data_IF_242550050831
#
_entry.id   IF_242550050831
#
_cell.length_a   1.000
_cell.length_b   1.000
_cell.length_c   1.000
_cell.angle_alpha   90.00
_cell.angle_beta   90.00
_cell.angle_gamma   90.00
#
_symmetry.space_group_name_H-M   'P 1'
#
loop_
_entity.id
_entity.type
_entity.pdbx_description
1 polymer ?
#
# COMPACT_ATOMS: atom_id res chain seq x y z
N UNK A 1 2.46 -13.70 -73.22
CA UNK A 1 3.17 -12.21 -73.31
C UNK A 1 2.03 -11.36 -72.25
N UNK A 2 2.41 -11.35 -71.59
CA UNK A 2 1.94 -10.45 -70.21
C UNK A 2 2.70 -9.10 -69.99
N UNK A 3 2.19 -7.61 -70.21
CA UNK A 3 3.09 -6.70 -69.93
C UNK A 3 3.04 -5.75 -69.02
N UNK A 4 4.63 -5.08 -68.77
CA UNK A 4 5.20 -5.38 -67.41
C UNK A 4 3.93 -4.34 -66.18
N UNK A 5 4.36 -4.75 -65.03
CA UNK A 5 3.51 -4.42 -63.56
C UNK A 5 4.31 -2.92 -63.73
N UNK A 6 4.14 -1.71 -63.69
CA UNK A 6 4.35 -0.46 -63.15
C UNK A 6 4.81 -0.56 -61.74
N UNK A 7 5.59 0.15 -61.18
CA UNK A 7 6.16 0.35 -60.03
C UNK A 7 5.05 1.48 -59.00
N UNK A 8 4.53 1.11 -57.86
CA UNK A 8 4.57 1.91 -57.09
C UNK A 8 5.42 3.15 -56.34
N UNK A 9 4.84 4.17 -56.79
CA UNK A 9 5.81 5.32 -56.64
C UNK A 9 5.87 5.80 -55.40
N UNK A 10 6.65 5.81 -54.37
CA UNK A 10 6.80 5.91 -52.93
C UNK A 10 6.29 7.14 -52.58
N UNK A 11 5.11 7.43 -51.87
CA UNK A 11 4.70 8.78 -51.11
C UNK A 11 5.48 9.33 -50.45
N UNK A 12 6.42 10.17 -50.35
CA UNK A 12 7.03 11.24 -50.22
C UNK A 12 6.34 11.42 -48.73
N UNK A 13 6.23 11.27 -47.77
CA UNK A 13 5.90 12.08 -46.36
C UNK A 13 6.99 13.04 -46.14
N UNK A 14 7.33 14.22 -46.67
CA UNK A 14 7.72 15.17 -45.25
C UNK A 14 7.40 14.93 -44.15
N UNK A 15 8.99 14.82 -43.50
CA UNK A 15 8.74 14.78 -41.96
C UNK A 15 9.23 16.04 -41.74
N UNK A 16 8.02 17.10 -41.48
CA UNK A 16 8.14 18.51 -40.92
C UNK A 16 8.65 17.93 -38.83
N UNK A 17 9.57 18.90 -38.54
CA UNK A 17 10.29 18.51 -37.71
C UNK A 17 9.22 19.41 -36.33
N UNK A 18 8.15 18.53 -36.11
CA UNK A 18 7.39 18.83 -35.16
C UNK A 18 7.88 18.92 -33.71
N UNK A 19 7.83 20.35 -33.38
CA UNK A 19 8.34 21.09 -32.10
C UNK A 19 7.46 19.84 -30.96
N UNK A 20 8.10 19.36 -30.01
CA UNK A 20 7.48 18.52 -28.56
C UNK A 20 6.59 19.97 -28.25
N UNK A 21 5.56 19.59 -27.62
CA UNK A 21 4.59 21.08 -27.27
C UNK A 21 4.85 21.29 -26.06
N UNK A 22 5.46 22.68 -26.27
CA UNK A 22 5.89 22.93 -24.66
C UNK A 22 5.20 22.62 -23.34
N UNK A 23 5.37 21.65 -22.60
CA UNK A 23 3.84 21.19 -21.88
C UNK A 23 4.04 22.30 -20.41
N UNK A 24 3.22 23.33 -20.16
CA UNK A 24 3.07 23.80 -19.28
C UNK A 24 3.62 23.86 -17.92
N UNK A 25 4.41 24.30 -17.32
CA UNK A 25 4.50 23.89 -15.70
C UNK A 25 3.71 23.36 -14.40
N UNK A 26 2.38 23.95 -15.21
CA UNK A 26 1.17 23.50 -14.31
C UNK A 26 1.06 21.32 -14.64
N UNK A 27 1.48 21.36 -15.97
CA UNK A 27 1.20 19.01 -16.07
C UNK A 27 2.32 19.47 -16.08
N UNK A 28 3.61 19.23 -15.89
CA UNK A 28 4.63 19.19 -15.15
C UNK A 28 4.50 18.94 -13.69
N UNK A 29 3.64 19.94 -13.31
CA UNK A 29 3.40 19.23 -11.36
C UNK A 29 2.14 18.75 -11.02
N UNK A 30 1.45 18.68 -12.40
CA UNK A 30 0.40 17.16 -12.09
C UNK A 30 0.79 16.12 -12.25
N UNK A 31 1.84 16.12 -13.43
CA UNK A 31 2.75 14.63 -13.38
C UNK A 31 3.46 14.25 -12.36
N UNK A 32 3.84 15.70 -11.66
CA UNK A 32 5.13 15.01 -10.58
C UNK A 32 3.84 14.59 -9.19
N UNK A 33 2.82 15.54 -8.86
CA UNK A 33 1.94 15.33 -8.23
C UNK A 33 1.23 13.45 -8.41
N UNK A 34 1.72 12.81 -8.32
CA UNK A 34 1.17 11.85 -8.22
C UNK A 34 1.29 11.52 -6.86
N UNK A 35 0.09 10.82 -6.38
CA UNK A 35 0.14 10.14 -5.16
C UNK A 35 0.78 8.90 -5.54
N UNK A 36 2.24 8.75 -5.39
CA UNK A 36 2.86 7.87 -5.09
C UNK A 36 2.05 7.04 -3.98
N UNK A 37 1.98 5.79 -4.44
CA UNK A 37 0.97 4.61 -3.61
C UNK A 37 2.35 5.26 -1.94
N UNK A 38 1.29 5.21 -1.17
CA UNK A 38 1.90 5.49 0.02
C UNK A 38 2.42 3.90 0.35
N UNK A 39 3.78 4.17 1.07
CA UNK A 39 4.06 2.80 1.86
C UNK A 39 3.36 2.99 3.14
N UNK A 40 2.32 1.83 3.20
CA UNK A 40 1.67 1.79 4.33
C UNK A 40 2.14 1.76 5.92
N UNK A 41 3.58 1.44 5.44
CA UNK A 41 4.63 1.10 6.78
C UNK A 41 5.21 2.47 7.36
N UNK A 42 5.73 3.32 6.48
CA UNK A 42 6.75 4.38 5.98
C UNK A 42 5.74 5.50 6.06
N UNK A 43 5.45 5.94 5.52
CA UNK A 43 4.38 7.30 5.02
C UNK A 43 3.50 7.75 6.08
N UNK A 44 2.55 6.51 6.72
CA UNK A 44 2.04 6.94 7.53
C UNK A 44 1.86 7.31 9.10
N UNK A 45 1.71 8.54 9.70
CA UNK A 45 1.79 8.64 10.56
C UNK A 45 0.71 7.89 11.52
N UNK A 46 1.96 7.75 12.60
CA UNK A 46 1.30 6.65 13.91
C UNK A 46 0.44 7.38 14.65
N UNK A 47 0.10 9.06 14.71
CA UNK A 47 -0.46 10.11 15.64
C UNK A 47 0.29 10.73 16.59
N UNK A 48 -0.49 11.81 16.74
CA UNK A 48 0.15 12.93 17.65
C UNK A 48 0.31 12.33 18.89
N UNK A 49 -0.82 11.12 19.67
CA UNK A 49 -0.91 11.08 21.30
C UNK A 49 -0.32 9.68 21.07
N UNK A 50 0.78 9.30 20.49
CA UNK A 50 1.38 7.96 20.66
C UNK A 50 2.39 8.16 21.83
N UNK A 51 1.90 6.87 22.89
CA UNK A 51 2.03 5.54 22.83
C UNK A 51 0.51 4.97 23.30
N UNK A 52 -0.03 6.31 23.62
CA UNK A 52 -1.65 6.20 24.31
C UNK A 52 -3.05 6.29 23.30
N UNK A 53 -2.72 6.64 21.55
CA UNK A 53 -3.99 6.69 20.55
C UNK A 53 -3.05 6.80 19.55
N UNK A 54 -3.10 5.78 18.84
CA UNK A 54 -2.17 5.48 17.89
C UNK A 54 -3.53 4.95 16.43
N UNK A 55 -2.59 5.08 15.21
CA UNK A 55 -3.07 4.57 13.94
C UNK A 55 -2.72 3.65 13.67
N UNK A 56 -3.64 2.34 13.26
CA UNK A 56 -3.42 1.01 12.81
C UNK A 56 -3.41 0.77 11.62
N UNK A 57 -2.90 0.02 10.72
CA UNK A 57 -3.30 -0.44 9.02
C UNK A 57 -3.89 -1.90 10.04
N UNK A 58 -5.45 -1.94 9.23
CA UNK A 58 -5.71 -3.57 9.11
C UNK A 58 -5.22 -4.06 8.24
N UNK A 59 -4.89 -5.55 8.47
CA UNK A 59 -4.10 -6.78 7.73
C UNK A 59 -5.50 -7.78 7.35
N UNK A 60 -5.82 -8.40 8.51
CA UNK A 60 -6.72 -9.33 8.61
C UNK A 60 -8.37 -8.61 9.31
N UNK A 61 -8.78 -9.09 8.37
CA UNK A 61 -10.46 -8.85 9.24
C UNK A 61 -11.21 -9.65 10.24
N UNK A 62 -11.72 -9.30 10.80
CA UNK A 62 -12.34 -10.69 11.76
C UNK A 62 -12.90 -11.52 11.09
N UNK A 63 -12.85 -12.54 11.65
CA UNK A 63 -13.57 -13.69 10.49
C UNK A 63 -13.35 -14.09 9.37
N UNK A 64 -12.31 -13.67 9.04
CA UNK A 64 -11.27 -13.93 7.62
C UNK A 64 -9.78 -14.87 8.23
N UNK A 65 -9.93 -16.45 6.95
CA UNK A 65 -9.27 -17.24 7.01
C UNK A 65 -7.94 -17.31 6.41
N UNK A 66 -8.07 -16.29 5.39
CA UNK A 66 -7.04 -15.62 4.82
C UNK A 66 -6.01 -14.43 5.66
N UNK A 67 -4.61 -15.23 6.09
CA UNK A 67 -3.71 -14.41 6.42
C UNK A 67 -3.20 -13.67 5.27
N UNK A 68 -3.43 -12.16 5.48
CA UNK A 68 -2.93 -10.95 4.43
C UNK A 68 -1.46 -10.10 5.75
N UNK A 69 -0.49 -9.78 4.60
CA UNK A 69 0.63 -10.01 5.53
C UNK A 69 1.22 -8.57 4.72
N UNK A 70 1.84 -7.60 5.23
CA UNK A 70 2.27 -6.83 4.46
C UNK A 70 3.59 -6.84 4.02
N UNK A 71 3.65 -6.70 2.17
CA UNK A 71 4.93 -6.45 1.51
C UNK A 71 6.27 -5.42 1.97
N UNK A 72 6.88 -6.12 3.08
CA UNK A 72 7.99 -5.07 3.19
C UNK A 72 8.63 -3.77 2.21
N UNK A 73 8.81 -4.34 0.96
CA UNK A 73 9.22 -3.73 -0.35
C UNK A 73 8.38 -3.02 -1.14
N UNK A 74 6.83 -3.25 -1.20
CA UNK A 74 5.68 -2.87 -2.12
C UNK A 74 5.25 -2.11 -1.16
N UNK A 75 5.06 -2.35 -0.43
CA UNK A 75 3.89 -1.73 0.92
C UNK A 75 2.36 -1.94 1.25
N UNK A 76 2.39 -3.39 0.00
CA UNK A 76 1.06 -4.00 -0.47
C UNK A 76 0.81 -4.69 0.18
N UNK A 77 -0.81 -4.76 0.70
CA UNK A 77 -1.33 -6.54 1.44
C UNK A 77 -1.32 -7.43 0.43
N UNK A 78 -0.79 -8.53 0.65
CA UNK A 78 0.05 -9.83 0.15
C UNK A 78 -1.09 -11.13 0.66
N UNK A 79 -1.23 -12.07 0.01
CA UNK A 79 -1.89 -13.26 0.69
C UNK A 79 -0.60 -14.02 0.74
N UNK A 80 -0.48 -14.50 2.28
CA UNK A 80 0.63 -15.32 2.60
C UNK A 80 0.65 -16.77 2.63
N UNK A 81 -0.79 -17.18 3.25
CA UNK A 81 -1.81 -18.07 3.16
C UNK A 81 -3.40 -18.38 3.58
N UNK A 82 -3.94 -19.36 3.19
CA UNK A 82 -4.97 -19.59 3.33
C UNK A 82 -4.78 -20.69 4.92
N UNK A 83 -5.82 -20.21 5.86
CA UNK A 83 -5.90 -20.90 7.28
C UNK A 83 -6.23 -22.64 6.80
N UNK A 84 -5.46 -23.91 6.69
CA UNK A 84 -6.04 -24.85 6.61
C UNK A 84 -6.97 -25.44 7.40
N UNK A 85 -6.68 -25.27 8.50
CA UNK A 85 -7.63 -25.49 9.94
C UNK A 85 -9.28 -24.48 9.68
N UNK A 86 -10.46 -25.10 10.43
CA UNK A 86 -11.72 -24.45 10.42
C UNK A 86 -11.61 -23.28 11.22
N UNK A 87 -10.12 -22.81 11.77
CA UNK A 87 -10.10 -21.38 12.57
C UNK A 87 -10.30 -20.05 12.09
N UNK A 88 -10.88 -19.31 12.34
CA UNK A 88 -11.17 -17.74 11.92
C UNK A 88 -10.39 -16.74 13.07
N UNK A 89 -9.64 -15.90 12.02
CA UNK A 89 -9.44 -14.99 13.28
C UNK A 89 -10.79 -13.97 14.22
N UNK A 90 -10.47 -14.18 15.38
CA UNK A 90 -11.60 -13.58 16.38
C UNK A 90 -12.24 -12.51 16.13
N UNK A 91 -11.14 -11.36 16.27
CA UNK A 91 -10.65 -10.36 16.04
C UNK A 91 -10.04 -9.39 14.62
N UNK A 92 -9.88 -8.14 14.32
CA UNK A 92 -9.49 -7.22 13.54
C UNK A 92 -7.71 -7.86 14.15
N UNK A 93 -6.91 -7.85 12.91
CA UNK A 93 -5.21 -7.76 12.98
C UNK A 93 -4.77 -6.96 12.36
N UNK A 94 -3.89 -6.40 12.98
CA UNK A 94 -2.97 -5.55 11.98
C UNK A 94 -1.93 -4.85 12.92
N UNK A 95 -1.19 -4.15 11.87
CA UNK A 95 0.32 -3.58 12.75
C UNK A 95 0.35 -2.11 13.02
N UNK A 96 1.37 -1.42 13.65
CA UNK A 96 1.46 -0.08 13.91
C UNK A 96 2.65 0.68 12.54
N UNK A 97 2.22 1.47 11.82
CA UNK A 97 3.07 2.32 11.39
C UNK A 97 4.12 2.78 12.10
N UNK A 98 5.36 3.11 11.14
CA UNK A 98 6.79 3.76 12.01
C UNK A 98 7.17 2.92 13.35
N UNK A 99 6.59 1.64 13.35
CA UNK A 99 7.20 0.85 14.80
C UNK A 99 8.62 -0.42 13.93
N UNK A 100 8.98 -0.59 14.76
CA UNK A 100 10.27 -2.03 14.08
C UNK A 100 10.31 -2.78 15.81
N UNK A 101 10.14 -4.12 15.37
CA UNK A 101 10.61 -5.07 16.46
C UNK A 101 11.87 -6.00 15.96
N UNK A 102 12.02 -6.08 17.16
CA UNK A 102 13.81 -6.93 17.10
C UNK A 102 13.46 -7.94 16.05
N UNK A 103 12.41 -8.81 15.23
CA UNK A 103 12.22 -9.49 14.21
C UNK A 103 12.21 -8.87 12.63
N UNK A 104 12.57 -7.46 12.83
CA UNK A 104 12.36 -6.62 11.03
C UNK A 104 10.91 -6.53 10.60
N UNK A 105 9.67 -7.19 11.64
CA UNK A 105 8.72 -6.58 11.17
C UNK A 105 8.19 -5.17 12.02
N UNK A 106 7.12 -4.25 11.74
CA UNK A 106 5.97 -3.80 12.61
C UNK A 106 5.44 -4.53 13.76
N UNK A 107 5.44 -3.58 14.88
CA UNK A 107 4.22 -4.20 15.98
C UNK A 107 3.16 -4.00 15.72
N UNK A 108 2.88 -6.07 15.67
CA UNK A 108 1.31 -6.40 15.43
C UNK A 108 0.52 -5.74 16.78
N UNK A 109 -0.85 -5.91 16.07
CA UNK A 109 -1.71 -5.21 17.38
C UNK A 109 -2.87 -6.13 16.92
N UNK A 110 -3.61 -6.35 17.92
CA UNK A 110 -4.91 -7.24 17.82
C UNK A 110 -6.07 -6.08 18.26
N UNK A 111 -7.69 -5.74 17.35
CA UNK A 111 -8.13 -4.24 17.88
C UNK A 111 -9.46 -5.24 17.88
N UNK A 112 -9.67 -4.69 19.51
CA UNK A 112 -11.01 -5.70 19.76
C UNK A 112 -12.01 -4.54 19.53
N UNK A 113 -12.80 -4.69 18.56
CA UNK A 113 -14.16 -3.90 18.07
C UNK A 113 -15.28 -5.22 17.72
N UNK A 114 -16.60 -4.22 17.87
CA UNK A 114 -17.60 -5.05 17.10
C UNK A 114 -18.05 -5.11 16.06
N UNK A 115 -17.15 -4.11 14.71
CA UNK A 115 -17.04 -3.52 13.67
C UNK A 115 -15.62 -4.56 13.21
N UNK A 116 -16.28 -4.98 12.29
CA UNK A 116 -15.73 -5.69 11.18
C UNK A 116 -14.96 -4.73 10.19
N UNK A 117 -14.01 -4.47 10.00
CA UNK A 117 -13.25 -3.66 9.38
C UNK A 117 -12.53 -4.19 7.93
N UNK A 118 -12.70 -3.60 6.87
CA UNK A 118 -12.40 -4.01 5.17
C UNK A 118 -10.72 -3.75 5.78
N UNK A 119 -10.41 -4.77 5.17
CA UNK A 119 -8.65 -5.11 5.02
C UNK A 119 -7.81 -3.66 3.83
N UNK A 120 -7.29 -3.21 4.36
CA UNK A 120 -7.00 -1.94 3.72
C UNK A 120 -7.28 -0.51 4.14
N UNK A 121 -8.60 -0.67 5.21
CA UNK A 121 -8.64 0.84 5.58
C UNK A 121 -7.80 1.41 6.40
N UNK A 122 -7.02 2.44 5.94
CA UNK A 122 -6.09 3.06 6.64
C UNK A 122 -5.94 3.57 7.83
N UNK A 123 -7.45 3.80 8.28
CA UNK A 123 -7.55 5.10 9.65
C UNK A 123 -8.44 4.36 10.23
N UNK A 124 -7.83 4.10 11.49
CA UNK A 124 -8.41 3.01 12.33
C UNK A 124 -7.68 3.99 13.85
N UNK A 125 -8.58 5.06 14.15
CA UNK A 125 -7.86 5.54 15.49
C UNK A 125 -8.28 4.59 16.61
N UNK A 126 -7.26 4.20 16.92
CA UNK A 126 -7.46 3.29 18.28
C UNK A 126 -6.85 4.56 19.43
N UNK A 127 -8.40 4.62 20.10
CA UNK A 127 -8.33 4.87 21.72
C UNK A 127 -7.69 3.44 22.64
N UNK A 128 -6.33 3.73 23.14
CA UNK A 128 -5.75 2.08 23.49
C UNK A 128 -6.41 2.77 24.86
N UNK A 129 -6.76 1.30 25.32
CA UNK A 129 -6.53 0.80 26.37
C UNK A 129 -5.59 -0.59 26.76
N UNK A 130 -4.41 -0.57 26.45
CA UNK A 130 -3.59 -1.69 25.76
C UNK A 130 -3.09 -2.13 27.37
N UNK A 131 -3.34 -4.02 27.66
CA UNK A 131 -2.70 -4.41 28.19
C UNK A 131 -1.71 -5.02 28.08
N UNK A 132 -1.12 -4.80 26.78
CA UNK A 132 0.04 -5.26 26.56
C UNK A 132 1.53 -4.58 26.71
N UNK A 133 2.46 -4.81 27.82
CA UNK A 133 3.49 -4.56 28.36
C UNK A 133 4.74 -4.90 27.27
N UNK A 134 4.85 -4.16 26.05
CA UNK A 134 6.03 -4.15 24.97
C UNK A 134 7.50 -4.13 25.84
N UNK A 135 7.98 -4.91 26.28
CA UNK A 135 9.31 -5.11 27.19
C UNK A 135 10.12 -4.22 26.22
N UNK A 136 10.54 -3.62 25.99
CA UNK A 136 12.34 -2.73 26.14
C UNK A 136 12.94 -2.28 25.11
N UNK A 137 12.43 -3.45 23.88
CA UNK A 137 13.32 -2.92 22.68
C UNK A 137 12.40 -2.56 21.42
N UNK A 138 11.21 -2.12 21.13
CA UNK A 138 10.75 -1.20 20.24
C UNK A 138 10.78 -0.34 19.78
N UNK A 139 11.38 0.53 18.31
CA UNK A 139 11.91 1.58 18.04
C UNK A 139 10.53 2.22 17.38
N UNK A 140 10.37 3.15 17.81
CA UNK A 140 9.75 4.43 16.42
C UNK A 140 10.84 4.49 15.58
N UNK A 141 10.66 4.41 14.57
CA UNK A 141 11.03 4.80 13.40
C UNK A 141 10.85 6.44 12.66
#
# INVERSE_FOLDING_TARGET
MAPAIEAVEKVKVASTPVKPPVLNERILSSMTRRPGSAHSWHDLEIGPDAPTIFNCVIEIRRGSKVKYELDKKTGLIMVDRVLYSSVVYPHNYGFIPRTLCDDSDPMDVLVIMQVCLTTSLLWCTLTKRAEGRCTSYCRIC
#
